data_IF_195168774731
#
_entry.id   IF_195168774731
#
_cell.length_a   1.000
_cell.length_b   1.000
_cell.length_c   1.000
_cell.angle_alpha   90.00
_cell.angle_beta   90.00
_cell.angle_gamma   90.00
#
_symmetry.space_group_name_H-M   'P 1'
#
loop_
_entity.id
_entity.type
_entity.pdbx_description
1 polymer ?
#
# COMPACT_ATOMS: atom_id res chain seq x y z
N UNK A 1 11.34 15.23 -11.15
CA UNK A 1 11.59 13.57 -10.39
C UNK A 1 10.39 12.72 -10.74
N UNK A 2 10.27 11.59 -10.45
CA UNK A 2 8.96 11.04 -10.37
C UNK A 2 9.23 10.57 -9.07
N UNK A 3 8.01 11.39 -8.37
CA UNK A 3 7.89 11.22 -6.65
C UNK A 3 7.88 9.73 -6.48
N UNK A 4 6.68 8.63 -6.92
CA UNK A 4 6.27 7.19 -6.52
C UNK A 4 6.86 6.45 -7.92
N UNK A 5 7.01 4.99 -7.60
CA UNK A 5 6.76 3.99 -8.14
C UNK A 5 5.74 2.81 -7.90
N UNK A 6 4.45 2.79 -9.04
CA UNK A 6 3.54 2.51 -9.41
C UNK A 6 3.93 0.71 -9.71
N UNK A 7 4.06 0.02 -9.31
CA UNK A 7 3.74 -1.55 -9.11
C UNK A 7 2.72 -1.99 -9.40
N UNK A 8 2.61 -2.86 -10.10
CA UNK A 8 1.23 -3.70 -10.14
C UNK A 8 0.99 -4.85 -9.77
N UNK A 9 0.03 -5.25 -9.55
CA UNK A 9 -0.10 -7.07 -9.36
C UNK A 9 -1.37 -7.71 -9.76
N UNK A 10 -1.61 -8.64 -10.04
CA UNK A 10 -3.07 -9.51 -10.39
C UNK A 10 -3.64 -9.79 -9.20
N UNK A 11 -4.99 -10.11 -9.11
CA UNK A 11 -5.91 -10.44 -8.29
C UNK A 11 -6.94 -10.80 -8.47
N UNK A 12 -7.33 -11.90 -7.92
CA UNK A 12 -8.60 -12.35 -8.47
C UNK A 12 -10.03 -12.07 -6.70
N UNK A 13 -10.90 -11.78 -7.61
CA UNK A 13 -12.10 -11.39 -6.54
C UNK A 13 -11.46 -11.93 -5.19
N UNK A 14 -11.56 -13.30 -4.94
CA UNK A 14 -11.57 -14.18 -4.01
C UNK A 14 -10.45 -14.43 -3.53
N UNK A 15 -8.94 -13.81 -3.91
CA UNK A 15 -8.09 -14.16 -3.10
C UNK A 15 -7.82 -13.07 -2.09
N UNK A 16 -7.21 -13.37 -1.38
CA UNK A 16 -6.71 -12.45 0.02
C UNK A 16 -5.26 -12.49 -0.06
N UNK A 17 -4.08 -11.76 -0.12
CA UNK A 17 -2.94 -12.50 0.54
C UNK A 17 -2.12 -10.69 1.30
N UNK A 18 -1.32 -10.96 1.28
CA UNK A 18 -0.54 -9.71 2.28
C UNK A 18 0.27 -9.11 0.86
N UNK A 19 0.11 -7.85 0.84
CA UNK A 19 0.65 -6.63 0.23
C UNK A 19 1.90 -6.29 1.23
N UNK A 20 3.27 -5.73 0.54
CA UNK A 20 3.71 -5.06 1.65
C UNK A 20 5.19 -4.37 0.72
N UNK A 21 5.41 -3.43 1.41
CA UNK A 21 6.59 -2.43 0.74
C UNK A 21 7.61 -2.08 1.85
N UNK A 22 8.95 -2.38 1.14
CA UNK A 22 9.97 -2.26 2.09
C UNK A 22 10.61 -0.60 1.89
N UNK A 23 10.83 -0.08 2.53
CA UNK A 23 11.43 1.22 2.66
C UNK A 23 12.70 1.22 3.30
N UNK A 24 13.34 0.30 3.11
CA UNK A 24 14.91 0.46 2.94
C UNK A 24 15.62 1.53 2.34
N UNK A 25 15.58 1.38 1.18
CA UNK A 25 16.13 1.79 0.29
C UNK A 25 15.34 3.32 -0.03
N UNK A 26 14.34 4.00 0.97
CA UNK A 26 13.69 5.08 0.91
C UNK A 26 13.88 6.48 2.41
N UNK A 27 14.52 5.80 3.57
CA UNK A 27 14.96 6.23 4.40
C UNK A 27 16.37 6.50 4.74
N UNK A 28 16.85 7.62 5.06
CA UNK A 28 18.11 7.63 5.30
C UNK A 28 18.75 6.57 6.22
N UNK A 29 20.04 6.21 6.40
CA UNK A 29 20.44 5.49 7.34
C UNK A 29 20.04 5.49 8.71
N UNK A 30 20.61 7.16 8.96
CA UNK A 30 20.30 7.13 10.63
C UNK A 30 18.63 7.40 11.09
N UNK A 31 17.61 7.75 10.37
CA UNK A 31 16.52 7.90 10.23
C UNK A 31 15.89 6.46 10.74
N UNK A 32 14.47 6.48 10.90
CA UNK A 32 13.51 5.61 11.50
C UNK A 32 12.77 5.93 11.12
N UNK A 33 11.46 4.72 11.38
CA UNK A 33 10.02 4.93 11.14
C UNK A 33 9.41 5.83 12.43
N UNK A 34 8.68 6.78 12.33
CA UNK A 34 7.85 7.29 13.38
C UNK A 34 6.40 7.06 13.15
N UNK A 35 5.71 7.10 11.92
CA UNK A 35 4.35 6.73 11.96
C UNK A 35 4.00 5.91 10.23
N UNK A 36 2.90 5.18 9.89
CA UNK A 36 2.59 4.41 8.88
C UNK A 36 1.15 4.92 8.53
N UNK A 37 1.29 4.48 7.48
CA UNK A 37 -0.36 4.70 7.02
C UNK A 37 -0.78 3.84 5.50
N UNK A 38 -1.50 2.73 5.55
CA UNK A 38 -2.14 2.69 4.21
C UNK A 38 -3.65 2.49 4.00
N UNK A 39 -3.83 3.26 2.77
CA UNK A 39 -5.10 3.22 1.95
C UNK A 39 -5.14 2.85 0.75
N UNK A 40 -6.71 1.94 -0.02
CA UNK A 40 -7.23 1.81 -0.65
C UNK A 40 -7.69 2.52 -1.43
N UNK A 41 -7.70 2.73 -2.72
CA UNK A 41 -8.66 3.39 -3.71
C UNK A 41 -9.26 3.02 -4.95
N UNK A 42 -10.15 3.51 -5.08
CA UNK A 42 -10.82 2.97 -6.85
C UNK A 42 -10.30 3.62 -7.75
N UNK A 43 -9.46 3.45 -8.66
CA UNK A 43 -8.88 3.47 -9.42
C UNK A 43 -9.86 4.24 -10.27
N UNK A 44 -11.38 4.44 -10.89
CA UNK A 44 -12.36 4.47 -11.47
C UNK A 44 -12.79 5.73 -10.84
N UNK A 45 -13.07 6.18 -9.65
CA UNK A 45 -13.64 7.47 -9.28
C UNK A 45 -12.56 8.05 -8.00
N UNK A 46 -11.61 6.86 -7.85
CA UNK A 46 -10.69 7.75 -6.22
C UNK A 46 -10.83 7.62 -5.61
N UNK A 47 -12.41 7.05 -5.15
CA UNK A 47 -12.66 6.81 -3.71
C UNK A 47 -12.25 5.95 -2.86
N UNK A 48 -12.15 6.55 -1.69
CA UNK A 48 -11.23 5.45 -0.40
C UNK A 48 -12.55 4.16 -0.12
N UNK A 49 -11.63 2.75 -1.29
CA UNK A 49 -12.48 1.82 -0.62
C UNK A 49 -11.94 1.09 0.57
N UNK A 50 -10.83 1.87 1.70
CA UNK A 50 -9.88 0.52 2.29
C UNK A 50 -10.68 -0.07 2.90
N UNK A 51 -12.00 0.22 3.49
CA UNK A 51 -12.99 -0.78 4.40
C UNK A 51 -13.33 -2.13 3.74
N UNK A 52 -13.08 -2.08 2.74
CA UNK A 52 -13.49 -3.08 1.91
C UNK A 52 -12.26 -4.11 0.90
N UNK A 53 -11.52 -2.95 0.79
CA UNK A 53 -10.45 -3.65 -0.28
C UNK A 53 -9.32 -4.37 1.39
N UNK A 54 -8.98 -3.34 1.96
CA UNK A 54 -8.17 -4.03 3.47
C UNK A 54 -9.14 -4.61 4.31
N UNK A 55 -8.32 -6.01 4.74
CA UNK A 55 -8.48 -6.83 5.54
C UNK A 55 -7.67 -6.29 6.88
N UNK A 56 -8.33 -5.51 8.25
CA UNK A 56 -7.83 -5.23 9.35
C UNK A 56 -6.52 -4.08 9.34
N UNK A 57 -5.70 -4.15 10.00
CA UNK A 57 -5.01 -2.56 10.26
C UNK A 57 -3.90 -3.17 9.53
N UNK A 58 -2.79 -2.15 8.93
CA UNK A 58 -1.82 -2.42 8.72
C UNK A 58 -0.64 -2.88 9.43
N UNK A 59 0.34 -3.28 9.30
CA UNK A 59 1.30 -3.66 10.25
C UNK A 59 2.65 -3.29 10.18
N UNK A 60 3.78 -3.36 10.93
CA UNK A 60 5.09 -3.35 10.28
C UNK A 60 5.83 -4.67 10.56
N UNK A 61 6.51 -4.89 9.62
CA UNK A 61 7.67 -6.06 9.81
C UNK A 61 8.77 -5.44 10.28
N UNK A 62 10.06 -6.20 10.03
CA UNK A 62 10.97 -5.69 10.44
C UNK A 62 11.57 -4.77 9.58
N UNK A 63 12.18 -4.24 10.54
CA UNK A 63 12.61 -2.81 9.76
C UNK A 63 12.14 -1.84 9.11
N UNK A 64 11.99 -1.17 7.81
CA UNK A 64 10.68 0.28 7.33
C UNK A 64 9.86 -0.81 6.65
N UNK A 65 9.38 -1.91 7.16
CA UNK A 65 8.18 -3.03 6.16
C UNK A 65 7.23 -2.61 6.66
N UNK A 66 6.09 -2.12 5.59
CA UNK A 66 4.78 -1.81 6.29
C UNK A 66 3.64 -3.01 5.23
N UNK A 67 3.16 -3.47 5.69
CA UNK A 67 2.14 -4.45 5.49
C UNK A 67 1.33 -4.66 5.46
N UNK A 68 0.00 -5.41 4.25
CA UNK A 68 -1.46 -5.10 5.31
C UNK A 68 -1.71 -6.15 4.07
N UNK A 69 -2.77 -6.90 4.51
CA UNK A 69 -3.85 -7.93 3.98
C UNK A 69 -4.83 -7.11 2.97
N UNK A 70 -4.97 -7.85 1.86
CA UNK A 70 -5.77 -7.32 1.16
C UNK A 70 -6.93 -8.60 0.65
N UNK A 71 -8.01 -8.22 0.65
CA UNK A 71 -9.28 -8.91 0.17
C UNK A 71 -9.67 -8.60 -0.94
N UNK A 72 -10.77 -9.48 -1.11
CA UNK A 72 -12.15 -8.39 -2.36
C UNK A 72 -11.90 -8.22 -3.29
N UNK A 73 -12.71 -7.13 -3.48
CA UNK A 73 -12.45 -6.28 -4.81
C UNK A 73 -12.94 -6.60 -5.94
N UNK A 74 -13.84 -5.87 -6.73
CA UNK A 74 -15.00 -6.35 -8.29
C UNK A 74 -14.16 -6.53 -9.25
N UNK A 75 -14.32 -7.26 -9.64
CA UNK A 75 -13.98 -7.78 -11.32
C UNK A 75 -14.23 -6.30 -12.25
N UNK A 76 -12.92 -6.62 -13.08
CA UNK A 76 -12.57 -5.78 -14.01
C UNK A 76 -11.92 -4.29 -13.31
N UNK A 77 -12.02 -3.98 -11.96
CA UNK A 77 -11.83 -2.90 -11.13
C UNK A 77 -10.13 -3.05 -10.51
N UNK A 78 -9.71 -1.63 -11.31
CA UNK A 78 -8.53 -1.64 -10.35
C UNK A 78 -8.44 -0.57 -9.31
N UNK A 79 -7.58 -0.83 -8.28
CA UNK A 79 -6.71 -0.46 -7.04
C UNK A 79 -5.64 0.31 -6.81
N UNK A 80 -5.80 1.26 -6.20
CA UNK A 80 -4.15 1.40 -5.65
C UNK A 80 -4.50 1.84 -4.47
N UNK A 81 -3.05 0.62 -3.57
CA UNK A 81 -3.31 0.53 -2.51
C UNK A 81 -1.64 1.20 -2.35
N UNK A 82 -2.06 2.49 -0.89
CA UNK A 82 -1.29 3.32 -1.20
C UNK A 82 -0.35 3.20 0.11
N UNK A 83 1.08 3.12 0.49
CA UNK A 83 1.83 2.78 1.66
C UNK A 83 2.07 4.13 1.96
N UNK A 84 1.94 4.89 2.90
CA UNK A 84 2.42 6.44 3.71
C UNK A 84 3.63 5.70 4.96
N UNK A 85 5.13 6.17 4.76
CA UNK A 85 5.55 6.07 6.11
C UNK A 85 5.90 7.65 6.11
N UNK A 86 6.30 8.12 7.56
CA UNK A 86 6.78 9.01 8.24
C UNK A 86 7.62 8.57 8.93
N UNK A 87 8.88 9.46 8.85
CA UNK A 87 9.98 9.00 9.45
C UNK A 87 10.23 10.35 11.24
N UNK A 88 11.00 9.68 11.57
CA UNK A 88 11.53 10.84 12.55
C UNK A 88 12.06 12.30 12.45
N UNK A 89 12.49 12.26 11.20
CA UNK A 89 12.80 13.41 11.05
C UNK A 89 12.14 14.35 10.11
N UNK A 90 10.76 13.73 9.92
CA UNK A 90 9.31 14.02 9.68
C UNK A 90 9.71 13.96 8.03
N UNK A 91 10.45 13.45 7.29
CA UNK A 91 10.12 12.79 5.92
C UNK A 91 8.95 12.12 5.67
N UNK A 92 8.34 12.18 4.56
CA UNK A 92 6.88 11.24 4.23
C UNK A 92 7.36 10.93 3.00
N UNK A 93 7.44 9.53 2.92
CA UNK A 93 7.38 8.49 1.81
C UNK A 93 5.82 8.00 1.25
N UNK A 94 5.41 7.96 0.29
CA UNK A 94 4.25 7.14 -0.33
C UNK A 94 4.97 6.97 -1.54
N UNK A 95 4.52 5.22 -1.37
CA UNK A 95 4.69 4.31 -2.63
C UNK A 95 2.92 3.92 -2.83
N UNK A 96 2.86 2.94 -4.26
CA UNK A 96 2.22 2.79 -4.45
C UNK A 96 1.87 1.32 -5.14
N UNK A 97 1.33 0.70 -4.69
CA UNK A 97 0.97 -0.86 -5.74
C UNK A 97 -0.76 -0.81 -6.07
N UNK A 98 -0.77 -1.07 -7.42
CA UNK A 98 -2.08 -1.02 -8.39
C UNK A 98 -2.13 -2.85 -7.80
N UNK A 99 -3.38 -2.91 -7.40
CA UNK A 99 -3.72 -4.27 -7.85
C UNK A 99 -5.11 -4.05 -8.90
N UNK A 100 -5.11 -4.94 -9.65
CA UNK A 100 -5.42 -5.56 -11.12
C UNK A 100 -6.70 -6.68 -10.73
N UNK A 101 -7.40 -6.09 -10.31
CA UNK A 101 -8.65 -7.32 -9.86
C UNK A 101 -9.64 -7.87 -11.54
N UNK A 102 -8.78 -9.44 -11.45
CA UNK A 102 -9.82 -10.11 -12.79
C UNK A 102 -9.94 -11.32 -12.19
N UNK A 103 -11.66 -11.42 -12.46
CA UNK A 103 -11.84 -12.88 -12.54
C UNK A 103 -11.30 -14.08 -13.14
#
# INVERSE_FOLDING_TARGET
>A
MRPDKTLSRPKRPAEEFRLQWDFINDIEQTDTRSAFEVKAFDVVDNSDVSATVLQGAAWVGAGPIIAVQVQAGTDAHDYDVRFQLTTTQLDVFQRVVRLNVRA
#
